data_IF_342599840130
#
_entry.id   IF_342599840130
#
_cell.length_a   1.000
_cell.length_b   1.000
_cell.length_c   1.000
_cell.angle_alpha   90.00
_cell.angle_beta   90.00
_cell.angle_gamma   90.00
#
_symmetry.space_group_name_H-M   'P 1'
#
loop_
_entity.id
_entity.type
_entity.pdbx_description
1 polymer ?
#
# COMPACT_ATOMS: atom_id res chain seq x y z
N UNK A 1 -21.16 -9.37 -11.29
CA UNK A 1 -19.97 -9.36 -10.06
C UNK A 1 -21.41 -8.42 -9.34
N UNK A 2 -21.79 -9.48 -8.24
CA UNK A 2 -22.66 -9.35 -7.13
C UNK A 2 -22.82 -7.73 -6.48
N UNK A 3 -23.80 -6.42 -6.31
CA UNK A 3 -23.54 -5.68 -6.02
C UNK A 3 -23.19 -5.39 -4.83
N UNK A 4 -23.84 -6.19 -3.93
CA UNK A 4 -23.03 -6.23 -2.61
C UNK A 4 -22.11 -6.73 -2.17
N UNK A 5 -21.76 -7.73 -3.24
CA UNK A 5 -19.87 -8.34 -2.92
C UNK A 5 -19.00 -6.97 -3.69
N UNK A 6 -19.29 -6.22 -3.89
CA UNK A 6 -18.53 -4.76 -4.52
C UNK A 6 -18.44 -3.88 -3.12
N UNK A 7 -19.75 -3.18 -2.98
CA UNK A 7 -19.46 -3.03 -1.98
C UNK A 7 -19.03 -3.37 -0.42
N UNK A 8 -19.02 -4.29 0.00
CA UNK A 8 -18.17 -5.01 0.95
C UNK A 8 -16.92 -5.18 0.41
N UNK A 9 -16.55 -5.32 -0.36
CA UNK A 9 -15.34 -5.76 -1.24
C UNK A 9 -14.69 -3.90 -0.85
N UNK A 10 -15.25 -3.40 -1.11
CA UNK A 10 -14.84 -1.43 -1.25
C UNK A 10 -14.85 -0.68 0.26
N UNK A 11 -15.68 -1.69 1.25
CA UNK A 11 -15.54 -1.23 2.36
C UNK A 11 -13.97 -1.91 2.98
N UNK A 12 -13.72 -3.12 2.58
CA UNK A 12 -12.36 -3.46 3.30
C UNK A 12 -11.53 -2.54 2.54
N UNK A 13 -11.10 -2.37 1.35
CA UNK A 13 -10.14 -1.45 0.47
C UNK A 13 -9.87 0.03 1.73
N UNK A 14 -10.80 0.25 1.47
CA UNK A 14 -11.58 1.53 2.61
C UNK A 14 -10.85 1.26 3.75
N UNK A 15 -10.91 0.60 4.82
CA UNK A 15 -10.65 0.43 5.81
C UNK A 15 -9.23 0.20 5.76
N UNK A 16 -8.62 -0.53 5.06
CA UNK A 16 -7.27 -1.17 5.00
C UNK A 16 -6.34 0.07 4.62
N UNK A 17 -6.64 0.65 3.66
CA UNK A 17 -5.78 2.20 3.32
C UNK A 17 -6.18 3.34 4.70
N UNK A 18 -7.19 3.71 5.35
CA UNK A 18 -7.07 4.00 6.41
C UNK A 18 -6.02 3.79 7.21
N UNK A 19 -6.17 1.93 7.59
CA UNK A 19 -4.92 1.45 8.27
C UNK A 19 -3.39 1.35 8.37
N UNK A 20 -3.22 1.99 7.12
CA UNK A 20 -2.15 1.99 6.22
C UNK A 20 -1.86 3.99 6.79
N UNK A 21 -2.45 4.57 6.52
CA UNK A 21 -2.23 5.87 6.50
C UNK A 21 -2.14 6.58 7.55
N UNK A 22 -2.85 5.98 8.48
CA UNK A 22 -2.57 5.93 10.35
C UNK A 22 -0.96 5.60 10.52
N UNK A 23 -0.47 4.61 10.15
CA UNK A 23 0.33 4.04 10.18
C UNK A 23 1.28 5.05 9.69
N UNK A 24 1.34 5.37 8.57
CA UNK A 24 2.48 6.25 7.28
C UNK A 24 2.33 7.57 8.27
N UNK A 25 1.39 8.35 8.76
CA UNK A 25 1.43 9.68 9.67
C UNK A 25 1.88 9.26 11.10
N UNK A 26 1.45 8.15 11.58
CA UNK A 26 2.93 8.16 12.59
C UNK A 26 4.54 8.21 12.52
N UNK A 27 4.97 7.75 11.37
CA UNK A 27 6.37 7.60 10.89
C UNK A 27 6.83 8.99 10.01
N UNK A 28 5.76 9.42 9.94
CA UNK A 28 5.54 11.22 9.39
C UNK A 28 6.01 12.04 10.57
N UNK A 29 5.26 11.56 11.41
CA UNK A 29 5.62 12.34 12.75
C UNK A 29 6.68 12.70 13.48
N UNK A 30 7.30 10.80 13.40
CA UNK A 30 8.72 10.49 14.08
C UNK A 30 9.63 11.25 12.98
N UNK A 31 9.65 12.06 12.08
CA UNK A 31 10.41 11.88 11.33
C UNK A 31 11.45 11.05 10.35
N UNK A 32 10.99 9.81 10.26
CA UNK A 32 10.94 8.66 9.69
C UNK A 32 10.79 8.41 8.50
N UNK A 33 10.06 8.95 7.69
CA UNK A 33 9.32 9.45 6.37
C UNK A 33 9.37 10.48 5.73
N UNK A 34 9.66 10.96 5.09
CA UNK A 34 9.71 12.50 4.47
C UNK A 34 8.33 13.47 4.70
N UNK A 35 8.63 14.30 5.27
CA UNK A 35 7.11 15.53 5.99
C UNK A 35 6.01 15.83 4.98
N UNK A 36 6.96 15.96 3.76
CA UNK A 36 5.83 16.57 2.46
C UNK A 36 5.29 14.98 1.80
N UNK A 37 5.07 13.82 2.68
CA UNK A 37 4.65 12.46 2.46
C UNK A 37 3.04 12.81 2.05
N UNK A 38 2.31 12.45 1.02
CA UNK A 38 1.09 12.60 0.95
C UNK A 38 0.74 11.08 1.54
N UNK A 39 0.15 11.13 2.73
CA UNK A 39 0.28 9.95 3.37
C UNK A 39 -1.19 8.35 2.93
N UNK A 40 -1.97 9.41 2.57
CA UNK A 40 -3.26 9.03 1.73
C UNK A 40 -3.04 8.09 0.40
N UNK A 41 -2.40 8.98 -0.31
CA UNK A 41 -2.09 8.65 -1.70
C UNK A 41 -1.03 7.52 -1.51
N UNK A 42 -0.09 7.49 -0.81
CA UNK A 42 0.66 6.58 -0.63
C UNK A 42 0.10 4.89 0.03
N UNK A 43 -0.77 5.28 0.61
CA UNK A 43 -1.52 4.18 1.28
C UNK A 43 -2.77 3.34 0.30
N UNK A 44 -2.89 4.63 -0.63
CA UNK A 44 -3.20 3.63 -1.65
C UNK A 44 -2.36 3.37 -3.04
N UNK A 45 -1.36 3.62 -3.03
CA UNK A 45 -0.28 3.00 -3.75
C UNK A 45 0.30 1.74 -3.41
N UNK A 46 0.05 1.73 -1.61
CA UNK A 46 0.98 0.68 -0.99
C UNK A 46 -0.11 -0.40 -1.61
N UNK A 47 -0.95 -0.20 -1.35
CA UNK A 47 -2.33 -1.39 -1.08
C UNK A 47 -2.21 -1.77 -2.98
N UNK A 48 -2.50 -0.73 -3.86
CA UNK A 48 -2.43 -1.22 -5.03
C UNK A 48 -1.43 -2.11 -6.21
N UNK A 49 0.24 -1.49 -5.18
CA UNK A 49 1.24 -1.98 -5.42
C UNK A 49 1.29 -3.89 -4.69
N UNK A 50 1.06 -3.69 -3.44
CA UNK A 50 0.42 -5.39 -2.72
C UNK A 50 -0.28 -6.36 -3.58
N UNK A 51 -1.87 -5.90 -4.26
CA UNK A 51 -2.76 -6.77 -5.08
C UNK A 51 -1.75 -6.56 -6.41
N UNK A 52 -1.22 -6.08 -7.16
CA UNK A 52 -0.68 -6.12 -8.69
C UNK A 52 0.36 -7.28 -7.96
N UNK A 53 1.44 -6.88 -7.09
CA UNK A 53 2.91 -8.01 -7.02
C UNK A 53 1.81 -9.32 -6.71
N UNK A 54 0.76 -9.85 -5.95
CA UNK A 54 -0.11 -10.73 -5.63
C UNK A 54 -0.51 -11.63 -6.56
N UNK A 55 -0.92 -10.23 -8.01
CA UNK A 55 -1.34 -10.98 -9.51
C UNK A 55 0.10 -11.17 -10.07
N UNK A 56 1.18 -11.06 -10.09
CA UNK A 56 2.17 -11.56 -10.78
C UNK A 56 3.22 -12.59 -9.89
N UNK A 57 2.64 -12.65 -9.02
CA UNK A 57 3.16 -13.69 -8.05
C UNK A 57 2.63 -15.37 -8.72
N UNK A 58 1.43 -14.87 -9.08
CA UNK A 58 0.68 -16.12 -9.20
C UNK A 58 1.00 -16.27 -10.41
N UNK A 59 1.05 -15.56 -11.55
CA UNK A 59 1.43 -15.58 -13.06
C UNK A 59 2.57 -16.17 -13.07
N UNK A 60 3.46 -15.95 -12.85
CA UNK A 60 5.45 -16.05 -12.59
C UNK A 60 5.41 -17.47 -11.62
N UNK A 61 5.04 -17.51 -10.79
CA UNK A 61 4.91 -18.79 -9.60
C UNK A 61 6.24 -18.43 -9.50
N UNK A 62 6.51 -16.61 -8.75
CA UNK A 62 7.64 -16.45 -7.93
C UNK A 62 7.35 -15.66 -7.35
N UNK A 63 8.02 -15.38 -5.54
CA UNK A 63 7.69 -14.56 -4.89
C UNK A 63 8.21 -13.23 -5.34
N UNK A 64 9.34 -13.11 -5.67
CA UNK A 64 10.01 -11.59 -6.28
C UNK A 64 9.48 -10.46 -6.19
N UNK A 65 8.13 -10.47 -6.82
CA UNK A 65 7.60 -8.98 -6.95
C UNK A 65 7.29 -8.18 -6.07
N UNK A 66 6.30 -8.51 -4.68
CA UNK A 66 6.53 -7.79 -3.75
C UNK A 66 7.17 -7.63 -3.20
N UNK A 67 8.99 -7.92 -2.64
CA UNK A 67 10.31 -7.64 -2.40
C UNK A 67 10.25 -6.59 -3.05
N UNK A 68 10.23 -6.63 -4.42
CA UNK A 68 10.90 -5.67 -5.37
C UNK A 68 10.16 -4.41 -5.21
N UNK A 69 8.96 -4.72 -5.09
CA UNK A 69 7.75 -3.32 -5.17
C UNK A 69 7.58 -3.14 -3.81
N UNK A 70 7.29 -3.50 -2.95
CA UNK A 70 7.89 -2.73 -1.33
C UNK A 70 8.54 -2.01 -1.35
N UNK A 71 10.32 -2.63 -1.65
CA UNK A 71 11.35 -2.20 -1.24
C UNK A 71 11.67 -0.87 -2.12
N UNK A 72 11.02 -0.43 -3.07
CA UNK A 72 11.19 0.20 -3.68
C UNK A 72 10.08 1.70 -3.33
N UNK A 73 8.94 1.37 -2.85
CA UNK A 73 7.92 2.36 -2.44
C UNK A 73 8.56 3.14 -0.96
N UNK A 74 9.26 1.53 -0.24
CA UNK A 74 9.97 2.41 1.29
C UNK A 74 10.83 2.72 0.84
N UNK A 75 12.22 3.01 0.34
CA UNK A 75 12.99 3.75 -0.62
C UNK A 75 12.46 5.06 -0.80
N UNK A 76 11.31 5.55 -1.38
CA UNK A 76 10.51 6.26 -1.97
C UNK A 76 10.12 7.25 -0.10
N UNK A 77 9.72 6.89 0.61
CA UNK A 77 9.16 7.07 2.16
C UNK A 77 10.49 7.47 2.92
N UNK A 78 11.36 7.18 3.09
CA UNK A 78 12.32 7.92 3.71
C UNK A 78 12.95 8.77 3.37
N UNK A 79 13.16 9.81 4.48
CA UNK A 79 13.38 10.81 4.93
C UNK A 79 15.11 10.57 4.53
N UNK A 80 15.51 11.40 3.63
CA UNK A 80 16.99 11.99 3.30
C UNK A 80 17.82 11.83 3.92
#
# INVERSE_FOLDING_TARGET
MHPEFRRRLSAFFARWEESVDRGLRVRVARREFRRDLETRRMATALISQIEGAVLLMKAHRRADPIEAGLGTLLKFMESR
#
